data_IF_688122776910
#
_entry.id   IF_688122776910
#
_cell.length_a   1.000
_cell.length_b   1.000
_cell.length_c   1.000
_cell.angle_alpha   90.00
_cell.angle_beta   90.00
_cell.angle_gamma   90.00
#
_symmetry.space_group_name_H-M   'P 1'
#
loop_
_entity.id
_entity.type
_entity.pdbx_description
1 polymer ?
#
# COMPACT_ATOMS: atom_id res chain seq x y z
N UNK A 1 -0.57 -26.18 46.83
CA UNK A 1 -0.60 -26.09 45.43
C UNK A 1 -1.44 -25.08 44.67
N UNK A 2 -0.40 -23.74 44.27
CA UNK A 2 -0.75 -22.37 44.07
C UNK A 2 -1.99 -22.12 42.97
N UNK A 3 -3.18 -22.47 43.58
CA UNK A 3 -4.33 -22.37 42.31
C UNK A 3 -3.97 -20.12 41.92
N UNK A 4 -3.73 -19.62 42.80
CA UNK A 4 -3.42 -18.41 42.38
C UNK A 4 -2.23 -18.38 41.14
N UNK A 5 -1.30 -18.88 41.13
CA UNK A 5 0.23 -18.39 40.98
C UNK A 5 -0.31 -19.35 39.19
N UNK A 6 -1.06 -20.61 39.33
CA UNK A 6 -2.00 -21.11 38.34
C UNK A 6 -2.37 -20.00 37.15
N UNK A 7 -3.71 -19.61 38.06
CA UNK A 7 -4.52 -18.27 37.40
C UNK A 7 -4.06 -17.34 37.19
N UNK A 8 -2.59 -16.64 37.37
CA UNK A 8 -1.50 -15.29 37.23
C UNK A 8 -0.86 -16.04 35.88
N UNK A 9 -0.44 -17.18 35.67
CA UNK A 9 0.36 -17.83 34.36
C UNK A 9 -0.33 -17.82 33.07
N UNK A 10 -1.87 -18.12 33.29
CA UNK A 10 -2.68 -18.14 32.62
C UNK A 10 -3.30 -16.91 32.17
N UNK A 11 -3.97 -16.11 32.93
CA UNK A 11 -4.18 -14.76 32.51
C UNK A 11 -2.74 -14.29 31.91
N UNK A 12 -1.14 -14.17 32.04
CA UNK A 12 -0.23 -13.64 31.26
C UNK A 12 -0.41 -14.12 29.74
N UNK A 13 -0.58 -15.53 29.82
CA UNK A 13 -0.34 -15.86 28.43
C UNK A 13 -1.39 -15.22 27.64
N UNK A 14 -2.82 -15.42 28.34
CA UNK A 14 -4.24 -14.59 27.24
C UNK A 14 -3.53 -13.19 26.61
N UNK A 15 -2.97 -12.47 28.09
CA UNK A 15 -2.90 -11.53 27.60
C UNK A 15 -1.90 -10.74 26.61
N UNK A 16 -0.58 -11.80 26.68
CA UNK A 16 0.39 -11.64 25.31
C UNK A 16 -0.16 -12.25 24.01
N UNK A 17 -0.67 -13.01 24.23
CA UNK A 17 -1.69 -14.13 23.01
C UNK A 17 -2.22 -13.03 22.43
N UNK A 18 -3.39 -12.35 22.73
CA UNK A 18 -4.41 -11.28 22.58
C UNK A 18 -3.67 -9.67 22.16
N UNK A 19 -2.08 -9.27 22.76
CA UNK A 19 -1.62 -8.39 22.28
C UNK A 19 -0.73 -8.92 21.31
N UNK A 20 -0.42 -9.95 21.05
CA UNK A 20 0.21 -10.29 19.66
C UNK A 20 -0.43 -10.35 18.35
N UNK A 21 -1.84 -11.16 18.57
CA UNK A 21 -2.26 -11.30 17.51
C UNK A 21 -3.19 -9.57 17.36
N UNK A 22 -3.15 -8.75 18.23
CA UNK A 22 -4.20 -7.41 17.79
C UNK A 22 -2.91 -6.88 17.47
N UNK A 23 -1.13 -6.77 17.45
CA UNK A 23 -0.04 -6.36 17.22
C UNK A 23 0.09 -6.87 15.47
N UNK A 24 -0.21 -8.19 15.50
CA UNK A 24 -0.23 -8.65 14.35
C UNK A 24 -1.11 -8.04 13.12
N UNK A 25 -2.50 -8.35 13.56
CA UNK A 25 -3.43 -7.85 13.12
C UNK A 25 -3.78 -6.46 12.60
N UNK A 26 -2.75 -5.51 13.44
CA UNK A 26 -2.61 -4.11 13.39
C UNK A 26 -1.35 -3.70 12.65
N UNK A 27 -0.94 -4.33 12.51
CA UNK A 27 1.07 -4.07 11.44
C UNK A 27 0.44 -4.50 10.22
N UNK A 28 -0.61 -6.01 9.88
CA UNK A 28 -1.21 -6.05 8.60
C UNK A 28 -2.02 -4.90 7.75
N UNK A 29 -2.92 -4.56 9.33
CA UNK A 29 -3.77 -3.35 8.53
C UNK A 29 -3.27 -2.34 8.42
N UNK A 30 -2.42 -1.90 9.10
CA UNK A 30 -1.67 -0.20 9.01
C UNK A 30 -1.16 -0.49 7.25
N UNK A 31 -0.65 -1.62 7.15
CA UNK A 31 -0.43 -1.75 5.68
C UNK A 31 -1.49 -1.82 4.68
N UNK A 32 -2.62 -1.57 5.21
CA UNK A 32 -4.40 -1.32 4.68
C UNK A 32 -5.03 -0.20 4.88
N UNK A 33 -4.75 0.45 6.35
CA UNK A 33 -4.68 1.55 7.11
C UNK A 33 -4.16 2.81 6.62
N UNK A 34 -3.02 2.75 5.80
CA UNK A 34 -2.41 3.90 5.39
C UNK A 34 -3.60 4.09 4.34
N UNK A 35 -4.71 3.71 4.23
CA UNK A 35 -5.94 4.56 3.75
C UNK A 35 -6.20 5.98 3.70
N UNK A 36 -5.79 6.74 3.32
CA UNK A 36 -6.33 8.39 3.15
C UNK A 36 -8.24 7.99 2.77
N UNK A 37 -8.54 8.21 3.94
CA UNK A 37 -10.12 8.81 3.87
C UNK A 37 -10.60 9.95 3.21
N UNK A 38 -10.68 9.72 2.00
CA UNK A 38 -10.82 10.55 0.63
C UNK A 38 -10.34 12.26 1.10
N UNK A 39 -9.20 12.20 1.18
CA UNK A 39 -8.62 13.53 1.60
C UNK A 39 -6.86 13.31 1.58
N UNK A 40 -6.95 12.45 0.89
CA UNK A 40 -5.09 12.85 0.40
C UNK A 40 -5.36 13.29 -0.90
N UNK A 41 -5.45 14.53 -0.58
CA UNK A 41 -4.73 15.91 -1.51
C UNK A 41 -3.59 15.90 -0.50
N UNK A 42 -2.67 15.63 -0.89
CA UNK A 42 -1.22 16.35 0.28
C UNK A 42 -0.54 14.93 1.04
N UNK A 43 0.01 13.97 0.36
CA UNK A 43 0.96 13.41 0.52
C UNK A 43 2.01 14.09 -0.74
N UNK A 44 3.11 14.89 -0.81
CA UNK A 44 3.78 15.20 -1.47
C UNK A 44 4.84 14.42 -1.11
N UNK A 45 4.92 13.56 -1.92
CA UNK A 45 6.16 12.90 -2.77
C UNK A 45 6.49 14.23 -3.38
N UNK A 46 7.68 14.88 -3.29
CA UNK A 46 8.25 16.46 -4.10
C UNK A 46 8.28 15.78 -5.34
N UNK A 47 6.81 15.71 -6.49
CA UNK A 47 6.29 15.85 -7.60
C UNK A 47 6.48 16.92 -8.41
N UNK A 48 7.13 17.58 -9.22
CA UNK A 48 7.45 18.93 -10.03
C UNK A 48 5.92 19.30 -10.33
N UNK A 49 5.54 20.47 -9.69
CA UNK A 49 4.23 21.24 -10.00
C UNK A 49 4.02 20.60 -11.89
N UNK A 50 3.08 20.23 -11.97
CA UNK A 50 1.83 19.85 -13.04
C UNK A 50 1.70 18.53 -13.68
N UNK A 51 2.82 17.83 -12.93
CA UNK A 51 2.31 15.66 -13.02
C UNK A 51 1.14 15.61 -13.34
N UNK A 52 0.14 16.22 -12.54
CA UNK A 52 -1.05 16.12 -12.45
C UNK A 52 -2.04 16.42 -13.86
N UNK A 53 -1.50 17.51 -14.68
CA UNK A 53 -2.43 18.31 -15.58
C UNK A 53 -1.44 17.48 -16.77
N UNK A 54 -0.22 16.70 -16.60
CA UNK A 54 0.05 16.00 -17.59
C UNK A 54 -0.30 14.35 -17.54
N UNK A 55 -0.56 13.87 -16.48
CA UNK A 55 -1.32 12.36 -16.26
C UNK A 55 -2.63 12.62 -16.60
N UNK A 56 -3.47 14.27 -16.50
CA UNK A 56 -5.02 14.20 -16.96
C UNK A 56 -5.08 14.67 -18.49
N UNK A 57 -4.28 14.88 -19.12
CA UNK A 57 -4.26 15.23 -20.64
C UNK A 57 -3.73 13.58 -21.70
N UNK A 58 -2.63 12.92 -20.96
CA UNK A 58 -2.60 11.40 -21.51
C UNK A 58 -4.05 11.17 -21.94
N UNK A 59 -3.79 10.34 -22.90
CA UNK A 59 -5.02 9.35 -23.49
C UNK A 59 -4.39 8.18 -22.84
N UNK A 60 -3.61 7.76 -22.19
CA UNK A 60 -2.89 6.42 -21.44
C UNK A 60 -3.21 6.70 -20.42
N UNK A 61 -3.66 5.67 -19.89
CA UNK A 61 -3.35 5.05 -18.24
C UNK A 61 -2.31 5.67 -17.45
N UNK A 62 -1.71 6.09 -16.24
CA UNK A 62 -0.67 6.52 -15.66
C UNK A 62 -0.90 6.39 -14.16
N UNK A 63 0.08 5.51 -13.49
CA UNK A 63 0.20 5.19 -12.10
C UNK A 63 1.86 5.79 -11.73
N UNK A 64 2.17 6.61 -10.39
CA UNK A 64 3.22 7.02 -9.94
C UNK A 64 2.98 6.16 -8.22
N UNK A 65 4.22 5.41 -8.25
CA UNK A 65 4.94 4.20 -7.23
C UNK A 65 5.49 4.81 -6.33
N UNK A 66 5.62 4.75 -5.01
CA UNK A 66 7.05 4.89 -4.42
C UNK A 66 7.34 4.01 -3.85
N UNK A 67 8.75 3.42 -3.15
CA UNK A 67 9.99 2.66 -3.15
C UNK A 67 8.93 1.17 -2.42
N UNK A 68 7.60 1.49 -1.48
CA UNK A 68 7.12 0.49 -0.87
C UNK A 68 5.81 0.27 -1.64
N UNK A 69 5.62 0.50 -3.13
CA UNK A 69 5.16 0.00 -4.24
C UNK A 69 3.55 0.66 -4.37
N UNK A 70 3.78 1.42 -3.32
CA UNK A 70 1.98 2.44 -2.91
C UNK A 70 2.03 2.97 -3.94
N UNK A 71 0.69 3.27 -4.14
CA UNK A 71 0.22 4.56 -5.52
C UNK A 71 0.46 5.93 -4.55
N UNK A 72 0.79 6.60 -5.18
CA UNK A 72 1.36 7.70 -4.78
C UNK A 72 0.73 9.00 -5.63
N UNK A 73 0.17 8.40 -7.21
CA UNK A 73 -0.49 9.82 -7.95
C UNK A 73 -1.13 8.51 -8.89
N UNK A 74 -2.58 8.63 -9.42
CA UNK A 74 -2.44 7.73 -10.39
C UNK A 74 -3.90 8.60 -11.47
N UNK A 75 -3.86 8.76 -12.41
CA UNK A 75 -4.22 8.84 -13.54
C UNK A 75 -5.92 8.85 -13.50
N UNK A 76 -7.37 9.26 -13.48
CA UNK A 76 -8.36 8.81 -13.70
C UNK A 76 -8.36 7.75 -14.56
N UNK A 77 -8.22 7.47 -15.98
CA UNK A 77 -8.37 6.59 -16.73
C UNK A 77 -7.73 5.37 -16.12
N UNK A 78 -6.82 5.62 -14.93
CA UNK A 78 -6.02 4.43 -14.27
C UNK A 78 -6.91 3.88 -13.32
N UNK A 79 -7.52 4.72 -12.77
CA UNK A 79 -8.56 4.22 -11.85
C UNK A 79 -10.39 3.16 -12.12
N UNK A 80 -10.44 4.31 -13.78
CA UNK A 80 -11.82 3.75 -14.26
C UNK A 80 -11.61 2.57 -14.97
N UNK A 81 -9.98 1.75 -15.29
CA UNK A 81 -9.77 0.55 -15.70
C UNK A 81 -9.48 -0.45 -14.60
N UNK A 82 -9.54 0.23 -13.33
CA UNK A 82 -9.36 -0.85 -12.24
C UNK A 82 -8.35 -1.18 -11.95
N UNK A 83 -6.68 -0.39 -12.50
CA UNK A 83 -5.59 -0.54 -12.47
C UNK A 83 -4.95 -0.09 -10.98
N UNK A 84 -5.93 0.83 -10.04
CA UNK A 84 -5.72 0.89 -8.52
C UNK A 84 -6.51 1.16 -7.72
N UNK A 85 -6.47 -0.17 -6.59
CA UNK A 85 -7.36 -0.05 -5.71
C UNK A 85 -6.86 -0.21 -4.40
N UNK A 86 -7.53 0.50 -3.09
CA UNK A 86 -7.07 0.66 -1.90
C UNK A 86 -5.28 1.53 -2.07
N UNK A 87 -5.05 2.16 -3.19
CA UNK A 87 -4.08 2.93 -3.08
C UNK A 87 -2.87 2.00 -3.35
N UNK A 88 -3.14 0.86 -3.83
CA UNK A 88 -2.03 -0.12 -4.50
C UNK A 88 -2.74 -0.59 -6.19
N UNK A 89 -1.34 -0.74 -6.97
CA UNK A 89 -1.30 -1.59 -8.21
C UNK A 89 -2.26 -2.64 -8.03
N UNK A 90 -3.40 -2.93 -9.17
CA UNK A 90 -3.77 -4.33 -8.44
C UNK A 90 -3.73 -5.33 -9.43
N UNK A 91 -2.65 -4.77 -10.34
CA UNK A 91 -2.24 -6.18 -11.41
C UNK A 91 -0.75 -6.36 -11.13
N UNK A 92 -0.48 -7.53 -10.70
CA UNK A 92 0.56 -8.14 -10.29
C UNK A 92 1.63 -8.04 -11.64
N UNK A 93 1.22 -8.50 -12.87
CA UNK A 93 2.08 -8.19 -13.70
C UNK A 93 3.36 -7.14 -13.68
N UNK A 94 2.31 -5.90 -13.49
CA UNK A 94 2.96 -4.15 -13.74
C UNK A 94 3.68 -3.99 -13.03
N UNK A 95 2.98 -4.64 -11.27
CA UNK A 95 3.75 -4.26 -10.02
C UNK A 95 5.53 -5.11 -10.21
N UNK A 96 5.45 -6.23 -10.59
CA UNK A 96 6.97 -7.12 -11.03
C UNK A 96 8.06 -6.69 -11.87
N UNK A 97 6.90 -5.66 -13.01
CA UNK A 97 7.95 -4.91 -14.28
C UNK A 97 8.50 -3.89 -12.82
N UNK A 98 7.53 -2.77 -12.38
CA UNK A 98 7.81 -1.70 -11.35
C UNK A 98 8.83 -2.03 -10.83
N UNK A 99 8.90 -3.19 -10.26
CA UNK A 99 10.32 -3.66 -9.32
C UNK A 99 11.11 -3.73 -10.00
N UNK A 100 11.39 -4.35 -10.95
CA UNK A 100 12.61 -4.81 -11.94
C UNK A 100 13.24 -3.52 -12.41
N UNK A 101 11.90 -2.59 -12.98
CA UNK A 101 12.54 -1.06 -13.44
C UNK A 101 13.41 0.29 -12.46
N UNK A 102 12.60 -0.88 -10.81
CA UNK A 102 13.47 0.37 -10.05
C UNK A 102 14.41 -0.33 -10.33
N UNK A 103 15.34 -1.61 -9.74
CA UNK A 103 16.47 -2.11 -9.85
C UNK A 103 17.64 -1.70 -10.96
N UNK A 104 16.79 -1.57 -12.30
CA UNK A 104 17.46 -1.64 -13.27
C UNK A 104 17.70 -0.23 -13.88
N UNK A 105 16.51 0.26 -13.58
CA UNK A 105 16.21 1.61 -14.32
C UNK A 105 16.34 1.16 -15.47
N UNK A 106 15.57 0.82 -16.35
CA UNK A 106 15.40 -0.02 -17.74
C UNK A 106 13.69 0.59 -17.86
N UNK A 107 13.60 0.72 -18.78
CA UNK A 107 11.97 1.09 -19.44
C UNK A 107 11.34 -0.56 -19.90
N UNK A 108 10.72 -0.86 -19.02
CA UNK A 108 10.06 -2.08 -19.61
C UNK A 108 8.99 -2.24 -20.17
N UNK A 109 8.00 -2.93 -20.94
CA UNK A 109 6.83 -3.21 -21.52
C UNK A 109 6.48 -4.35 -21.31
N UNK A 110 4.95 -4.86 -21.80
CA UNK A 110 4.71 -6.14 -21.73
C UNK A 110 3.18 -5.70 -22.34
N UNK A 111 2.83 -6.88 -22.58
CA UNK A 111 1.06 -6.67 -23.35
C UNK A 111 0.75 -7.62 -22.44
N UNK A 112 -0.61 -7.16 -21.50
CA UNK A 112 -1.45 -7.81 -20.88
C UNK A 112 -3.19 -8.32 -21.66
#
# INVERSE_FOLDING_TARGET
MDVNAAVAAAAAIAGVLTGVIAMLAFRWSEREQKRPTRTSLHTDPVLPPGVDTVLSVLRSSAVVLDEADAVVKASSAAYALGLVRGGKLSVEPMLQMARDTRRDGEIRQVEL
#
